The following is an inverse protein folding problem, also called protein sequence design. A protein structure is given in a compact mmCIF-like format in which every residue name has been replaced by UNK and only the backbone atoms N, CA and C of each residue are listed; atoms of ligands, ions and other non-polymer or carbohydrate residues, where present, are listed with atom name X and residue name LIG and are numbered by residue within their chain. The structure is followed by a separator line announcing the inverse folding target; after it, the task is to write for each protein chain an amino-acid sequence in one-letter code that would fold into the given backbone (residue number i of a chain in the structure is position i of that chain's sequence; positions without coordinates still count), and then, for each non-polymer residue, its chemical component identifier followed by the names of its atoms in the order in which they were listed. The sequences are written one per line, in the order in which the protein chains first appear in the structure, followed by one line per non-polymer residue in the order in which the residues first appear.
data_IF_641723718071
#
_entry.id   IF_641723718071
#
_cell.length_a   1.000
_cell.length_b   1.000
_cell.length_c   1.000
_cell.angle_alpha   90.00
_cell.angle_beta   90.00
_cell.angle_gamma   90.00
#
_symmetry.space_group_name_H-M   'P 1'
#
loop_
_entity.id
_entity.type
_entity.pdbx_description
1 polymer ?
#
# COMPACT_ATOMS: atom_id res chain seq x y z
N UNK A 1 -25.60 -51.84 -15.30
CA UNK A 1 -25.62 -50.58 -15.23
C UNK A 1 -25.48 -49.76 -13.84
N UNK A 2 -26.27 -50.27 -12.83
CA UNK A 2 -26.29 -49.59 -11.89
C UNK A 2 -25.20 -49.84 -10.89
N UNK A 3 -24.08 -50.26 -11.12
CA UNK A 3 -22.69 -50.65 -10.36
C UNK A 3 -21.75 -49.51 -10.93
N UNK A 4 -22.12 -49.12 -12.07
CA UNK A 4 -21.18 -47.66 -12.97
C UNK A 4 -22.01 -46.22 -12.29
N UNK A 5 -23.03 -45.90 -11.82
CA UNK A 5 -24.00 -45.17 -11.56
C UNK A 5 -23.49 -45.18 -9.97
N UNK A 6 -23.17 -45.94 -9.18
CA UNK A 6 -22.90 -45.71 -7.93
C UNK A 6 -21.61 -44.97 -7.81
N UNK A 7 -20.45 -45.87 -8.47
CA UNK A 7 -18.62 -45.96 -8.93
C UNK A 7 -19.23 -43.91 -8.78
N UNK A 8 -19.72 -43.43 -9.77
CA UNK A 8 -19.75 -42.01 -10.41
C UNK A 8 -20.50 -41.28 -9.05
N UNK A 9 -21.69 -41.04 -8.08
CA UNK A 9 -22.12 -40.87 -7.04
C UNK A 9 -20.82 -40.81 -5.75
N UNK A 10 -20.37 -41.75 -5.86
CA UNK A 10 -19.69 -42.25 -4.73
C UNK A 10 -18.02 -40.99 -4.87
N UNK A 11 -17.45 -41.07 -6.53
CA UNK A 11 -16.95 -40.09 -6.61
C UNK A 11 -16.98 -38.74 -6.70
N UNK A 12 -18.35 -38.30 -7.01
CA UNK A 12 -18.59 -37.18 -6.84
C UNK A 12 -18.47 -36.52 -5.35
N UNK A 13 -18.75 -37.38 -4.27
CA UNK A 13 -19.06 -36.90 -3.21
C UNK A 13 -17.77 -36.79 -2.22
N UNK A 14 -17.01 -37.93 -2.89
CA UNK A 14 -15.72 -37.67 -2.54
C UNK A 14 -15.08 -36.11 -2.96
N UNK A 15 -15.11 -35.89 -4.19
CA UNK A 15 -15.04 -34.84 -4.45
C UNK A 15 -15.27 -33.69 -3.75
N UNK A 16 -16.59 -33.49 -3.73
CA UNK A 16 -17.17 -32.37 -2.59
C UNK A 16 -16.49 -32.64 -1.09
N UNK A 17 -16.30 -33.58 -0.59
CA UNK A 17 -15.98 -33.57 0.58
C UNK A 17 -14.46 -33.24 0.80
N UNK A 18 -13.39 -33.02 -0.14
CA UNK A 18 -12.38 -33.03 -0.31
C UNK A 18 -11.59 -31.23 -0.50
N UNK A 19 -13.09 -30.64 -1.28
CA UNK A 19 -12.66 -29.31 -1.25
C UNK A 19 -13.73 -28.71 -0.05
N UNK A 20 -14.50 -28.97 0.64
CA UNK A 20 -14.87 -28.91 1.63
C UNK A 20 -13.88 -28.72 3.03
N UNK A 21 -13.25 -30.01 2.98
CA UNK A 21 -11.98 -29.57 3.96
C UNK A 21 -10.78 -28.94 3.54
N UNK A 22 -10.52 -28.62 2.73
CA UNK A 22 -9.69 -27.79 1.82
C UNK A 22 -9.96 -26.44 2.33
N UNK A 23 -11.14 -26.17 1.83
CA UNK A 23 -11.75 -24.73 1.96
C UNK A 23 -11.54 -24.07 3.62
N UNK A 24 -12.05 -24.98 4.39
CA UNK A 24 -11.90 -25.38 6.13
C UNK A 24 -11.07 -24.59 6.53
N UNK A 25 -9.51 -25.31 5.78
CA UNK A 25 -8.35 -25.49 6.46
C UNK A 25 -7.88 -24.17 6.10
N UNK A 26 -8.27 -24.15 4.61
CA UNK A 26 -7.60 -22.54 3.79
C UNK A 26 -7.68 -21.33 5.08
N UNK A 27 -9.75 -21.47 5.16
CA UNK A 27 -10.13 -20.50 6.08
C UNK A 27 -9.21 -20.03 7.65
N UNK A 28 -9.37 -21.58 8.14
CA UNK A 28 -8.80 -21.65 9.38
C UNK A 28 -7.16 -20.99 9.35
N UNK A 29 -6.55 -21.32 8.67
CA UNK A 29 -5.37 -20.35 7.90
C UNK A 29 -5.35 -19.08 7.64
N UNK A 30 -6.31 -18.79 7.23
CA UNK A 30 -6.49 -17.50 6.93
C UNK A 30 -6.87 -16.62 8.27
N UNK A 31 -8.00 -17.17 9.29
CA UNK A 31 -8.16 -16.41 10.58
C UNK A 31 -6.53 -16.65 11.30
N UNK A 32 -6.06 -17.49 11.39
CA UNK A 32 -4.79 -17.60 12.12
C UNK A 32 -3.74 -16.34 11.84
N UNK A 33 -3.70 -16.28 10.46
CA UNK A 33 -2.65 -15.65 9.57
C UNK A 33 -3.59 -13.79 9.92
N UNK A 34 -4.74 -13.67 10.26
CA UNK A 34 -5.53 -12.50 10.54
C UNK A 34 -5.14 -12.17 12.44
N UNK A 35 -5.32 -13.34 13.14
CA UNK A 35 -4.81 -13.52 14.78
C UNK A 35 -3.54 -12.83 14.74
N UNK A 36 -2.38 -13.15 14.30
CA UNK A 36 -1.16 -13.27 14.19
C UNK A 36 -0.85 -11.50 14.04
N UNK A 37 -1.71 -11.39 12.61
CA UNK A 37 -1.35 -9.62 12.49
C UNK A 37 -1.85 -8.91 13.09
N UNK A 38 -3.13 -9.28 13.62
CA UNK A 38 -3.59 -8.44 15.32
C UNK A 38 -2.46 -8.05 16.30
N UNK A 39 -1.73 -9.79 16.49
CA UNK A 39 -0.77 -9.48 17.52
C UNK A 39 0.67 -9.05 16.90
N UNK A 40 0.71 -8.91 15.68
CA UNK A 40 1.73 -8.36 15.13
C UNK A 40 2.19 -6.83 15.34
N UNK A 41 3.51 -5.96 16.71
CA UNK A 41 3.69 -5.40 16.66
C UNK A 41 3.96 -4.25 15.73
N UNK A 42 4.73 -4.44 14.57
CA UNK A 42 4.07 -3.48 13.61
C UNK A 42 3.20 -2.98 12.93
N UNK A 43 2.97 -1.86 13.31
CA UNK A 43 1.70 -0.69 12.53
C UNK A 43 2.34 -0.13 12.30
N UNK A 44 2.61 0.85 11.46
CA UNK A 44 3.03 1.76 10.36
C UNK A 44 3.03 3.37 11.55
N UNK A 45 3.86 3.51 11.86
CA UNK A 45 4.05 4.99 13.11
C UNK A 45 2.87 5.36 13.29
N UNK A 46 1.95 5.88 11.97
CA UNK A 46 0.87 6.37 11.36
C UNK A 46 0.43 6.62 10.08
N UNK A 47 -0.91 5.91 9.92
CA UNK A 47 -1.55 5.87 8.66
C UNK A 47 -1.58 7.04 8.00
N UNK A 48 -1.65 7.63 6.75
CA UNK A 48 -1.83 8.64 6.39
C UNK A 48 -3.40 9.10 6.39
N UNK A 49 -4.29 8.36 6.68
CA UNK A 49 -6.01 8.53 6.72
C UNK A 49 -5.79 9.26 8.64
N UNK A 50 -4.81 8.89 9.28
CA UNK A 50 -4.87 9.07 10.49
C UNK A 50 -4.27 10.52 10.95
N UNK A 51 -2.91 10.33 9.78
CA UNK A 51 -2.64 11.67 9.69
C UNK A 51 -2.89 13.02 9.49
N UNK A 52 -4.16 12.60 8.32
CA UNK A 52 -5.02 13.59 7.46
C UNK A 52 -6.05 14.08 8.70
N UNK A 53 -6.55 13.17 9.50
CA UNK A 53 -7.61 13.38 10.45
C UNK A 53 -7.28 14.00 11.77
N UNK A 54 -6.15 14.49 12.19
CA UNK A 54 -5.39 14.69 12.69
C UNK A 54 -4.51 16.72 12.43
N UNK A 55 -4.66 16.47 11.10
CA UNK A 55 -4.23 17.75 10.32
C UNK A 55 -5.53 18.23 9.65
N UNK A 56 -6.30 18.87 9.84
CA UNK A 56 -7.42 19.11 9.25
C UNK A 56 -7.36 20.29 8.24
N UNK A 57 -6.54 21.23 8.30
CA UNK A 57 -6.13 22.18 7.56
C UNK A 57 -5.26 21.68 6.32
N UNK A 58 -4.73 20.52 5.93
CA UNK A 58 -3.54 20.27 5.46
C UNK A 58 -3.70 19.87 3.81
N UNK A 59 -5.18 20.18 3.73
CA UNK A 59 -5.52 20.21 2.08
C UNK A 59 -5.95 21.66 1.31
N UNK A 60 -5.86 23.04 2.67
CA UNK A 60 -6.06 24.35 2.14
C UNK A 60 -4.66 25.26 2.76
N UNK A 61 -4.76 25.32 3.88
CA UNK A 61 -3.84 26.04 4.28
C UNK A 61 -2.54 25.46 4.78
N UNK A 62 -2.30 24.57 5.39
CA UNK A 62 -1.05 23.58 5.55
C UNK A 62 -0.50 23.07 4.58
N UNK A 63 0.35 23.58 4.04
CA UNK A 63 1.42 23.50 2.97
C UNK A 63 2.73 22.27 3.24
N UNK A 64 2.75 22.17 4.75
CA UNK A 64 3.72 21.52 5.25
C UNK A 64 3.45 20.21 5.59
N UNK A 65 2.17 19.62 5.63
CA UNK A 65 1.51 18.41 5.73
C UNK A 65 0.90 17.75 4.61
N UNK A 66 0.66 18.88 3.75
CA UNK A 66 0.49 18.66 2.39
C UNK A 66 1.67 18.05 1.50
N UNK A 67 2.56 18.79 1.96
CA UNK A 67 3.77 18.56 1.46
C UNK A 67 4.34 16.90 1.49
N UNK A 68 4.43 16.67 3.10
CA UNK A 68 4.51 15.76 3.68
C UNK A 68 3.49 14.24 3.31
N UNK A 69 2.52 14.28 2.93
CA UNK A 69 1.42 13.67 2.61
C UNK A 69 2.00 13.43 0.90
N UNK A 70 2.18 14.45 0.32
CA UNK A 70 2.24 14.02 -1.31
C UNK A 70 4.04 13.24 -1.44
N UNK A 71 4.78 13.50 -0.68
CA UNK A 71 6.08 12.75 -0.62
C UNK A 71 5.79 11.37 -0.12
N UNK A 72 4.71 10.62 1.14
CA UNK A 72 4.48 9.55 1.39
C UNK A 72 3.68 8.91 0.22
N UNK A 73 3.19 9.40 -0.37
CA UNK A 73 2.47 8.83 -1.39
C UNK A 73 2.90 8.73 -2.71
N UNK A 74 4.19 9.49 -2.95
CA UNK A 74 5.25 9.27 -3.97
C UNK A 74 6.20 7.86 -3.63
N UNK A 75 6.91 8.11 -2.40
CA UNK A 75 7.60 6.52 -2.17
C UNK A 75 6.36 5.58 -2.22
N UNK A 76 5.63 5.20 -1.65
CA UNK A 76 4.46 4.60 -2.13
C UNK A 76 4.29 3.54 -3.25
N UNK A 77 4.23 4.54 -4.25
CA UNK A 77 3.70 4.53 -6.06
C UNK A 77 5.42 4.00 -6.30
N UNK A 78 6.32 4.78 -5.83
CA UNK A 78 8.11 4.15 -6.13
C UNK A 78 7.95 2.57 -5.97
N UNK A 79 8.10 2.28 -5.03
CA UNK A 79 7.88 0.96 -4.45
C UNK A 79 7.41 0.15 -5.05
N UNK A 80 5.78 0.73 -5.29
CA UNK A 80 4.77 -0.52 -5.89
C UNK A 80 5.57 -0.45 -7.42
N UNK A 81 5.63 0.55 -8.02
CA UNK A 81 6.44 0.51 -9.03
C UNK A 81 7.52 -0.76 -9.73
N UNK A 82 8.74 -0.34 -8.65
CA UNK A 82 9.79 -0.91 -8.72
C UNK A 82 9.46 -2.76 -8.11
N UNK A 83 8.37 -3.06 -7.98
CA UNK A 83 7.67 -4.45 -7.21
C UNK A 83 7.35 -5.12 -8.32
N UNK A 84 6.41 -4.23 -9.14
CA UNK A 84 5.95 -4.46 -10.40
C UNK A 84 6.40 -4.66 -11.48
N UNK A 85 7.59 -4.00 -11.74
CA UNK A 85 8.49 -3.65 -13.25
C UNK A 85 8.44 -4.89 -14.02
N UNK A 86 9.20 -6.35 -13.14
CA UNK A 86 9.48 -7.21 -14.35
C UNK A 86 8.40 -7.88 -14.55
N UNK A 87 7.23 -7.90 -13.77
CA UNK A 87 5.67 -8.68 -14.27
C UNK A 87 5.18 -8.51 -15.08
N UNK A 88 5.03 -9.51 -15.98
CA UNK A 88 4.24 -9.17 -17.10
C UNK A 88 2.84 -9.37 -17.21
N UNK A 89 2.41 -9.91 -16.93
CA UNK A 89 0.90 -9.37 -16.28
C UNK A 89 0.80 -8.45 -15.92
N UNK A 90 1.38 -7.68 -14.85
CA UNK A 90 1.58 -6.36 -14.03
C UNK A 90 1.61 -5.12 -14.53
N UNK A 91 1.75 -4.79 -16.22
CA UNK A 91 2.38 -3.88 -16.69
C UNK A 91 1.61 -2.29 -16.59
N UNK A 92 0.48 -2.77 -16.32
CA UNK A 92 -0.70 -1.96 -16.18
C UNK A 92 -0.76 -0.70 -14.77
N UNK A 93 -0.25 -2.17 -13.73
CA UNK A 93 -0.33 -1.51 -12.31
C UNK A 93 1.19 -0.61 -12.07
N UNK A 94 1.99 -1.51 -12.77
CA UNK A 94 3.50 -0.35 -12.79
C UNK A 94 3.38 0.34 -13.61
N UNK A 95 2.95 0.84 -14.79
CA UNK A 95 2.58 1.80 -15.48
C UNK A 95 2.09 2.98 -14.72
N UNK A 96 0.94 2.44 -14.40
CA UNK A 96 -0.19 3.33 -13.24
C UNK A 96 0.74 4.01 -11.91
N UNK A 97 1.28 2.94 -11.49
CA UNK A 97 2.46 3.48 -10.31
C UNK A 97 3.04 4.00 -10.75
N UNK A 98 4.41 3.88 -11.57
CA UNK A 98 5.06 5.04 -11.87
C UNK A 98 4.42 6.77 -12.50
N UNK A 99 3.87 6.14 -12.43
CA UNK A 99 2.63 7.83 -13.55
C UNK A 99 2.22 8.51 -11.78
N UNK A 100 2.29 8.07 -10.85
CA UNK A 100 0.87 8.46 -9.94
C UNK A 100 2.67 8.86 -8.90
N UNK A 101 3.94 7.91 -8.63
CA UNK A 101 4.74 8.55 -8.16
C UNK A 101 5.60 9.83 -8.51
N UNK A 102 5.57 9.91 -10.27
CA UNK A 102 5.82 11.34 -11.03
C UNK A 102 4.80 12.31 -10.57
N UNK A 103 3.70 11.83 -10.50
CA UNK A 103 2.56 13.44 -10.05
C UNK A 103 3.09 13.63 -8.23
N UNK A 104 3.24 12.44 -7.24
CA UNK A 104 3.12 12.93 -6.37
C UNK A 104 4.67 13.63 -5.59
N UNK A 105 5.70 13.34 -6.65
CA UNK A 105 7.11 13.73 -6.20
C UNK A 105 7.55 15.00 -6.29
N UNK A 106 6.75 15.54 -7.83
CA UNK A 106 6.69 16.66 -8.22
C UNK A 106 6.27 17.79 -7.43
N UNK A 107 4.71 17.07 -7.27
CA UNK A 107 3.77 17.62 -6.37
C UNK A 107 4.60 18.23 -4.92
N UNK A 108 5.27 17.29 -4.45
CA UNK A 108 5.43 17.59 -3.05
C UNK A 108 6.35 18.57 -3.18
N UNK A 109 7.84 18.43 -4.12
CA UNK A 109 8.91 19.01 -4.34
C UNK A 109 8.33 21.11 -5.04
N UNK A 110 7.45 21.02 -5.65
CA UNK A 110 6.76 22.79 -6.00
C UNK A 110 6.15 22.86 -4.80
N UNK A 111 5.56 22.29 -3.73
CA UNK A 111 4.52 22.73 -2.81
C UNK A 111 5.65 23.27 -1.57
N UNK A 112 7.31 22.28 -1.60
CA UNK A 112 8.11 22.98 -0.33
C UNK A 112 9.03 24.15 -0.86
N UNK A 113 9.42 24.30 -2.43
CA UNK A 113 9.58 25.23 -3.03
C UNK A 113 8.55 26.47 -2.88
N UNK A 114 7.43 26.77 -2.69
CA UNK A 114 6.66 27.72 -2.88
C UNK A 114 6.32 28.41 -1.19
N UNK A 115 7.02 27.20 -0.25
CA UNK A 115 6.54 27.57 1.03
C UNK A 115 8.27 28.44 1.90
N UNK A 116 9.46 28.68 0.48
CA UNK A 116 10.50 29.17 0.94
C UNK A 116 11.01 30.30 0.52
N UNK A 117 11.31 31.09 1.30
CA UNK A 117 11.38 32.76 0.50
C UNK A 117 12.81 32.97 0.25
N UNK A 118 13.44 31.91 0.39
CA UNK A 118 14.71 32.08 -0.08
C UNK A 118 15.55 30.54 0.15
N UNK A 119 16.95 30.84 -0.82
CA UNK A 119 17.36 29.48 -1.45
C UNK A 119 18.01 28.70 -0.12
N UNK A 120 18.21 29.71 1.03
CA UNK A 120 18.70 28.69 2.19
C UNK A 120 17.35 27.72 2.46
N UNK A 121 16.94 28.62 2.92
CA UNK A 121 15.33 27.76 3.16
C UNK A 121 15.33 26.43 2.57
N UNK A 122 15.14 26.76 0.72
CA UNK A 122 15.01 25.75 0.14
C UNK A 122 15.89 24.57 0.33
N UNK A 123 17.13 24.80 0.19
CA UNK A 123 18.05 23.52 0.45
C UNK A 123 17.72 23.06 1.98
N UNK A 124 17.94 23.68 3.07
CA UNK A 124 17.17 22.69 4.60
C UNK A 124 16.00 22.04 4.13
N UNK A 125 14.83 22.58 2.82
CA UNK A 125 13.55 21.67 3.31
C UNK A 125 13.81 20.68 2.43
N UNK A 126 14.61 20.91 1.79
CA UNK A 126 15.32 19.56 0.25
C UNK A 126 16.16 18.26 1.36
N UNK A 127 16.88 18.61 2.14
CA UNK A 127 17.90 18.24 3.21
C UNK A 127 16.90 16.74 3.69
N UNK A 128 15.76 17.75 4.77
CA UNK A 128 14.48 17.22 5.51
C UNK A 128 13.75 16.43 4.99
N UNK A 129 13.51 16.79 3.25
CA UNK A 129 12.14 16.06 2.78
C UNK A 129 13.23 14.68 2.55
N UNK A 130 14.51 14.49 1.94
CA UNK A 130 14.86 13.72 1.60
C UNK A 130 15.07 12.50 2.41
N UNK A 131 15.75 13.00 3.77
CA UNK A 131 15.83 12.10 4.96
C UNK A 131 14.38 11.50 5.26
N UNK A 132 13.50 12.32 5.29
CA UNK A 132 12.14 11.92 5.53
C UNK A 132 11.39 10.37 4.70
N UNK A 133 11.83 11.27 3.45
CA UNK A 133 11.59 9.96 2.16
C UNK A 133 12.17 8.46 2.29
N UNK A 134 13.78 8.88 3.05
CA UNK A 134 14.64 7.61 3.07
C UNK A 134 14.23 7.02 4.26
N UNK A 135 13.27 7.80 5.25
CA UNK A 135 12.55 6.72 6.52
C UNK A 135 11.72 5.94 5.82
N UNK A 136 10.63 6.76 5.29
CA UNK A 136 9.26 6.31 4.96
C UNK A 136 9.88 4.95 3.98
N UNK A 137 10.41 5.04 2.88
CA UNK A 137 10.88 4.02 2.02
C UNK A 137 11.25 3.08 2.77
N UNK A 138 12.12 2.73 3.90
CA UNK A 138 12.86 2.01 5.01
C UNK A 138 11.13 1.47 4.97
N UNK A 139 10.34 2.09 6.21
CA UNK A 139 9.05 1.39 6.81
C UNK A 139 7.83 0.72 6.12
N UNK A 140 7.85 1.30 4.58
CA UNK A 140 7.25 0.79 3.38
C UNK A 140 7.29 -0.34 2.97
N UNK A 141 9.08 -0.74 2.64
CA UNK A 141 9.48 -1.98 2.09
C UNK A 141 9.65 -2.74 3.46
N UNK A 142 9.79 -2.86 4.83
CA UNK A 142 9.45 -3.57 5.76
C UNK A 142 7.93 -4.05 6.01
N UNK A 143 7.03 -3.27 5.54
CA UNK A 143 5.68 -3.55 5.84
C UNK A 143 5.37 -4.44 4.56
N UNK A 144 5.69 -3.96 3.45
CA UNK A 144 5.57 -4.50 2.05
C UNK A 144 6.16 -5.82 2.39
N UNK A 145 6.95 -6.00 2.72
CA UNK A 145 7.90 -7.40 2.67
C UNK A 145 7.29 -8.43 3.90
N UNK A 146 6.82 -8.12 4.51
CA UNK A 146 5.84 -8.78 5.67
C UNK A 146 4.75 -9.02 5.07
N UNK A 147 4.04 -7.79 4.05
CA UNK A 147 2.86 -8.52 3.82
C UNK A 147 3.10 -9.77 2.46
N UNK A 148 3.64 -9.72 1.60
CA UNK A 148 4.43 -10.64 0.50
C UNK A 148 4.74 -12.02 1.61
N UNK A 149 5.63 -12.27 2.39
CA UNK A 149 5.47 -13.39 3.82
C UNK A 149 4.78 -13.81 3.98
N UNK A 150 3.87 -13.13 4.36
CA UNK A 150 2.61 -13.61 5.23
C UNK A 150 1.27 -13.68 4.49
N UNK A 151 1.47 -12.82 3.53
CA UNK A 151 0.14 -13.22 2.77
C UNK A 151 -0.08 -12.73 1.27
N UNK A 152 1.57 -13.43 0.72
CA UNK A 152 1.61 -12.98 -1.14
C UNK A 152 1.09 -12.04 -1.39
N UNK A 153 0.73 -11.24 -1.06
CA UNK A 153 0.47 -9.86 -1.58
C UNK A 153 0.92 -8.81 -0.76
N UNK A 154 1.56 -7.94 -1.77
CA UNK A 154 1.49 -6.47 -1.37
C UNK A 154 0.89 -5.81 -0.64
N UNK A 155 -0.14 -5.18 -1.38
CA UNK A 155 -1.10 -4.11 -0.82
C UNK A 155 -2.41 -4.48 0.24
N UNK A 156 -1.94 -5.05 1.38
CA UNK A 156 -2.47 -5.30 2.03
C UNK A 156 -2.69 -4.15 3.61
N UNK A 157 -3.25 -4.31 4.63
CA UNK A 157 -3.73 -3.51 5.86
C UNK A 157 -3.32 -1.91 5.61
N UNK A 158 -2.58 -1.49 6.21
CA UNK A 158 -1.67 -0.05 6.29
C UNK A 158 -1.60 0.22 4.80
N UNK A 159 -0.63 -0.55 3.92
CA UNK A 159 -0.11 -0.08 2.79
C UNK A 159 -1.46 0.05 1.82
N UNK A 160 -1.97 -0.88 2.20
CA UNK A 160 -3.87 -0.63 1.40
C UNK A 160 -4.43 0.79 1.53
N UNK A 161 -4.34 0.87 2.50
CA UNK A 161 -5.12 2.16 3.97
C UNK A 161 -4.34 3.43 3.15
N UNK A 162 -3.30 3.73 3.04
CA UNK A 162 -2.53 4.78 2.18
C UNK A 162 -2.42 4.66 0.65
N UNK A 163 -2.42 3.52 -0.02
CA UNK A 163 -2.33 3.72 -1.46
C UNK A 163 -3.72 4.52 -1.34
N UNK A 164 -5.07 3.70 -1.07
CA UNK A 164 -6.68 4.45 -1.04
C UNK A 164 -6.20 6.09 -0.52
N UNK A 165 -6.21 6.33 0.46
CA UNK A 165 -6.12 7.53 0.63
C UNK A 165 -5.47 8.71 -0.48
N UNK A 166 -4.31 7.97 -0.93
CA UNK A 166 -3.01 8.98 -2.21
C UNK A 166 -3.86 8.76 -3.09
N UNK A 167 -4.82 7.81 -3.54
CA UNK A 167 -5.58 7.67 -5.13
C UNK A 167 -6.72 8.72 -4.79
N UNK A 168 -7.60 8.85 -3.83
CA UNK A 168 -9.09 9.26 -3.43
C UNK A 168 -9.27 10.20 -2.98
N UNK A 169 -8.17 10.81 -1.82
CA UNK A 169 -8.29 11.99 -1.17
C UNK A 169 -7.11 13.00 -1.71
N UNK A 170 -5.77 12.86 -1.71
CA UNK A 170 -4.69 12.99 -2.04
C UNK A 170 -4.48 13.80 -3.74
N UNK A 171 -4.71 12.66 -4.60
CA UNK A 171 -4.60 13.23 -5.97
C UNK A 171 -5.29 13.85 -6.63
N UNK A 172 -6.57 13.93 -6.02
CA UNK A 172 -7.81 15.07 -6.96
C UNK A 172 -7.27 16.63 -6.69
N UNK A 173 -6.59 16.78 -5.18
CA UNK A 173 -6.50 18.18 -4.78
C UNK A 173 -4.87 18.59 -5.41
N UNK A 174 -4.11 17.51 -5.98
CA UNK A 174 -3.02 18.16 -6.88
C UNK A 174 -2.90 18.58 -8.53
N UNK A 175 -4.64 18.37 -8.30
CA UNK A 175 -4.83 19.12 -10.10
C UNK A 175 -4.13 20.69 -10.35
#
# INVERSE_FOLDING_TARGET
MKKLLLLKIFFVLLIATFSSAYANEFMKNLEEVRKKKDNATFVLPVTLNEYISKHSSWNSSDKASLSYIASRCGILFELISERYKNIADAQEIYNMSLANADIFSRASSDIYKTRCINYACIKEEKITSQEREKKWALIYEEEVKKNIDIYGEMILGDIKSDFLTCTSKVKPILK
#
